data_IF_819848196633
#
_entry.id   IF_819848196633
#
_cell.length_a   1.000
_cell.length_b   1.000
_cell.length_c   1.000
_cell.angle_alpha   90.00
_cell.angle_beta   90.00
_cell.angle_gamma   90.00
#
_symmetry.space_group_name_H-M   'P 1'
#
loop_
_entity.id
_entity.type
_entity.pdbx_description
1 polymer ?
#
# COMPACT_ATOMS: atom_id res chain seq x y z
N UNK A 1 -12.61 2.63 14.74
CA UNK A 1 -11.75 3.17 14.00
C UNK A 1 -12.23 3.42 12.30
N UNK A 2 -12.86 3.95 11.69
CA UNK A 2 -13.28 3.66 10.08
C UNK A 2 -12.37 3.79 9.21
N UNK A 3 -11.58 2.96 8.18
CA UNK A 3 -10.72 3.07 7.00
C UNK A 3 -11.40 4.22 6.19
N UNK A 4 -9.97 5.88 6.00
CA UNK A 4 -10.35 6.27 5.28
C UNK A 4 -9.55 5.67 3.81
N UNK A 5 -10.63 6.12 2.97
CA UNK A 5 -9.87 5.56 1.14
C UNK A 5 -9.04 6.61 0.81
N UNK A 6 -7.80 5.78 0.15
CA UNK A 6 -6.51 6.69 -0.01
C UNK A 6 -6.74 6.96 -1.31
N UNK A 7 -6.07 7.32 -2.24
CA UNK A 7 -5.28 8.34 -3.28
C UNK A 7 -4.94 6.43 -4.29
N UNK A 8 -3.83 5.97 -3.25
CA UNK A 8 -2.96 5.09 -3.54
C UNK A 8 -3.82 3.62 -3.13
N UNK A 9 -4.64 3.88 -2.94
CA UNK A 9 -5.86 2.29 -3.08
C UNK A 9 -6.61 2.19 -4.40
N UNK A 10 -6.34 3.13 -5.51
CA UNK A 10 -6.64 2.66 -7.23
C UNK A 10 -5.72 2.29 -7.69
N UNK A 11 -4.51 2.84 -7.32
CA UNK A 11 -3.38 2.30 -8.15
C UNK A 11 -2.77 1.04 -7.34
N UNK A 12 -3.06 0.46 -5.85
CA UNK A 12 -3.02 -0.70 -5.52
C UNK A 12 -4.08 -1.59 -6.39
N UNK A 13 -5.49 -1.61 -6.68
CA UNK A 13 -6.12 -2.13 -7.25
C UNK A 13 -5.98 -2.22 -8.59
N UNK A 14 -5.35 -1.07 -9.29
CA UNK A 14 -5.17 -1.40 -10.76
C UNK A 14 -3.63 -2.12 -11.19
N UNK A 15 -2.86 -2.20 -9.85
CA UNK A 15 -1.75 -3.15 -9.57
C UNK A 15 -2.08 -4.81 -9.24
N UNK A 16 -2.97 -4.80 -8.36
CA UNK A 16 -3.65 -6.12 -8.42
C UNK A 16 -4.30 -6.42 -9.50
N UNK A 17 -4.73 -5.92 -10.73
CA UNK A 17 -5.70 -6.13 -11.59
C UNK A 17 -4.83 -6.93 -13.10
N UNK A 18 -2.84 -6.51 -12.74
CA UNK A 18 -2.62 -6.52 -13.96
C UNK A 18 -1.14 -7.35 -13.14
N UNK A 19 -0.38 -7.52 -12.14
CA UNK A 19 0.73 -8.17 -11.64
C UNK A 19 0.18 -9.14 -10.37
N UNK A 20 1.06 -10.52 -10.75
CA UNK A 20 0.59 -11.41 -9.65
C UNK A 20 0.76 -11.36 -8.13
N UNK A 21 1.72 -10.14 -7.70
CA UNK A 21 1.94 -9.24 -6.22
C UNK A 21 2.08 -7.72 -6.23
N UNK A 22 1.86 -7.02 -5.53
CA UNK A 22 1.82 -6.14 -5.18
C UNK A 22 2.45 -5.82 -4.30
N UNK A 23 3.45 -4.91 -3.89
CA UNK A 23 4.22 -4.55 -2.70
C UNK A 23 4.14 -3.22 -2.19
N UNK A 24 3.51 -2.86 -1.37
CA UNK A 24 3.67 -1.67 -0.77
C UNK A 24 4.72 -1.39 0.24
N UNK A 25 5.35 -0.16 -0.24
CA UNK A 25 6.30 0.38 0.59
C UNK A 25 6.10 1.94 0.66
N UNK A 26 6.61 2.11 1.56
CA UNK A 26 6.95 3.88 2.25
C UNK A 26 7.38 3.97 3.42
N UNK A 27 7.50 4.96 4.30
CA UNK A 27 7.96 5.41 5.53
C UNK A 27 6.89 4.82 6.60
N UNK A 28 7.73 4.73 7.64
CA UNK A 28 7.24 3.88 8.95
C UNK A 28 5.65 4.72 9.39
N UNK A 29 4.71 4.53 9.81
CA UNK A 29 3.31 4.52 10.42
C UNK A 29 2.71 6.01 8.84
N UNK A 30 2.98 5.22 7.86
CA UNK A 30 1.88 5.64 6.60
C UNK A 30 0.68 4.56 6.29
N UNK A 31 0.57 3.94 6.82
CA UNK A 31 -0.93 2.82 7.00
C UNK A 31 -0.97 1.99 6.12
N UNK A 32 0.66 1.41 6.14
CA UNK A 32 0.85 0.23 5.04
C UNK A 32 -0.15 -0.89 5.11
N UNK A 33 -0.17 -1.16 6.22
CA UNK A 33 -0.42 -3.23 6.70
C UNK A 33 -2.26 -1.99 6.90
N UNK A 34 -2.76 -1.29 7.32
CA UNK A 34 -4.12 -1.00 7.06
C UNK A 34 -4.57 -0.79 5.62
N UNK A 35 -3.89 -0.43 4.74
CA UNK A 35 -4.05 -0.29 3.35
C UNK A 35 -3.88 -2.01 2.56
N UNK A 36 -3.05 -2.57 3.14
CA UNK A 36 -2.91 -3.93 2.44
C UNK A 36 -4.10 -5.10 3.65
N UNK A 37 -4.71 -4.48 4.33
CA UNK A 37 -5.33 -5.41 5.00
C UNK A 37 -6.91 -5.39 4.49
N UNK A 38 -7.26 -3.66 4.15
CA UNK A 38 -8.45 -3.20 3.81
C UNK A 38 -8.25 -4.20 1.71
N UNK A 39 -7.37 -3.93 1.45
CA UNK A 39 -7.82 -4.93 0.18
C UNK A 39 -7.18 -5.95 -0.48
N UNK A 40 -6.94 -7.13 0.91
CA UNK A 40 -6.62 -7.81 1.20
C UNK A 40 -8.38 -9.12 1.11
N UNK A 41 -8.52 -10.33 0.80
CA UNK A 41 -9.10 -11.15 1.26
C UNK A 41 -9.22 -12.25 2.34
N UNK A 42 -7.33 -12.00 2.90
CA UNK A 42 -6.77 -12.61 3.74
C UNK A 42 -5.68 -12.02 4.16
N UNK A 43 -5.07 -12.44 5.55
CA UNK A 43 -3.54 -11.77 5.88
C UNK A 43 -2.74 -12.75 7.12
N UNK A 44 -1.82 -12.82 6.51
CA UNK A 44 -0.96 -12.98 7.75
C UNK A 44 0.41 -12.14 8.19
N UNK A 45 0.65 -12.14 9.29
CA UNK A 45 1.14 -10.63 9.76
C UNK A 45 2.89 -11.25 10.14
N UNK A 46 3.93 -11.67 10.18
CA UNK A 46 4.78 -12.68 10.81
C UNK A 46 5.46 -11.67 11.73
N UNK A 47 5.47 -10.29 12.28
CA UNK A 47 5.75 -9.49 13.39
C UNK A 47 4.91 -10.67 14.63
N UNK A 48 3.90 -11.27 14.48
CA UNK A 48 2.42 -11.09 15.32
C UNK A 48 3.59 -12.49 16.65
N UNK A 49 4.18 -12.98 15.95
CA UNK A 49 5.31 -14.20 16.81
C UNK A 49 6.61 -14.42 16.07
N UNK A 50 7.43 -15.05 17.25
CA UNK A 50 8.69 -15.44 16.56
C UNK A 50 8.28 -16.68 16.14
N UNK A 51 7.57 -17.27 16.28
CA UNK A 51 6.99 -18.47 15.53
C UNK A 51 6.31 -18.39 14.09
N UNK A 52 5.96 -17.45 13.80
CA UNK A 52 5.23 -16.70 12.38
C UNK A 52 6.49 -16.82 11.67
N UNK A 53 7.46 -15.76 11.55
CA UNK A 53 8.83 -15.55 11.08
C UNK A 53 9.36 -17.16 10.90
N UNK A 54 9.73 -17.78 11.79
CA UNK A 54 10.30 -18.97 11.53
C UNK A 54 9.44 -19.79 10.20
N UNK A 55 8.02 -20.28 10.71
CA UNK A 55 7.49 -20.75 9.99
C UNK A 55 7.24 -20.68 8.40
N UNK A 56 7.29 -19.13 8.49
CA UNK A 56 7.75 -18.50 6.64
C UNK A 56 8.97 -18.87 6.39
N UNK A 57 10.37 -19.51 7.09
CA UNK A 57 11.67 -19.86 6.61
C UNK A 57 11.23 -21.47 6.47
N UNK A 58 10.52 -22.20 7.22
CA UNK A 58 10.87 -23.59 7.06
C UNK A 58 9.58 -24.06 5.95
N UNK A 59 8.48 -23.40 5.85
CA UNK A 59 7.31 -23.46 5.24
C UNK A 59 6.86 -22.78 4.53
N UNK A 60 7.48 -21.69 3.30
CA UNK A 60 7.20 -20.56 3.21
C UNK A 60 5.75 -20.65 2.50
N UNK A 61 5.23 -22.18 1.61
CA UNK A 61 4.22 -22.27 0.84
C UNK A 61 2.72 -22.26 2.07
N UNK A 62 3.03 -22.66 3.22
CA UNK A 62 1.84 -22.70 4.29
C UNK A 62 1.58 -21.34 4.31
N UNK A 63 2.65 -20.41 4.67
CA UNK A 63 1.94 -19.20 4.99
C UNK A 63 1.69 -18.09 3.78
N UNK A 64 2.02 -18.68 2.43
CA UNK A 64 1.22 -18.18 1.52
C UNK A 64 -0.17 -18.56 1.02
N UNK A 65 -0.51 -19.95 1.35
CA UNK A 65 -1.90 -20.27 1.31
C UNK A 65 -3.10 -19.68 1.92
N UNK A 66 -4.04 -19.32 1.47
CA UNK A 66 -5.09 -18.49 2.02
C UNK A 66 -5.79 -17.83 0.54
N UNK A 67 -7.05 -17.09 0.87
CA UNK A 67 -7.61 -16.40 0.07
C UNK A 67 -7.14 -15.54 -0.89
N UNK A 68 -7.30 -15.19 -2.09
CA UNK A 68 -6.50 -13.57 -2.57
C UNK A 68 -7.16 -12.61 -2.82
N UNK A 69 -6.81 -11.44 -2.93
CA UNK A 69 -5.73 -10.82 -2.89
C UNK A 69 -5.00 -11.48 -1.13
N UNK A 70 -4.36 -12.40 -0.93
CA UNK A 70 -3.43 -12.37 0.96
C UNK A 70 -1.87 -11.46 1.15
N UNK A 71 -2.47 -10.62 2.32
CA UNK A 71 -1.68 -9.91 2.72
C UNK A 71 -0.50 -10.76 3.18
N UNK A 72 0.57 -10.47 3.02
CA UNK A 72 2.03 -10.79 3.94
C UNK A 72 2.82 -9.55 4.53
N UNK A 73 2.82 -9.76 5.74
CA UNK A 73 3.01 -7.80 7.08
C UNK A 73 4.17 -8.52 7.38
N UNK A 74 5.15 -7.36 7.08
CA UNK A 74 6.21 -7.69 7.38
C UNK A 74 7.73 -8.57 6.50
N UNK A 75 7.29 -8.93 5.20
CA UNK A 75 8.09 -9.56 4.47
C UNK A 75 9.30 -9.92 4.76
N UNK A 76 9.62 -8.92 4.79
CA UNK A 76 11.27 -8.59 5.18
C UNK A 76 12.03 -9.54 6.37
N UNK A 77 10.87 -10.26 7.18
CA UNK A 77 11.07 -10.96 8.79
C UNK A 77 11.59 -12.26 7.97
N UNK A 78 11.43 -12.67 6.87
CA UNK A 78 11.66 -13.72 6.18
C UNK A 78 11.71 -13.42 4.65
N UNK A 79 12.98 -13.40 4.17
CA UNK A 79 12.85 -12.89 3.02
C UNK A 79 12.62 -14.36 2.11
N UNK A 80 12.92 -15.54 2.52
CA UNK A 80 13.01 -16.59 1.57
C UNK A 80 11.60 -16.58 1.07
N UNK A 81 9.97 -16.18 1.26
CA UNK A 81 9.29 -15.44 0.78
C UNK A 81 9.01 -14.69 -0.35
N UNK A 82 10.52 -14.20 -0.97
CA UNK A 82 10.42 -13.57 -2.08
C UNK A 82 10.67 -14.59 -3.43
N UNK A 83 11.04 -15.40 -2.92
CA UNK A 83 11.28 -16.33 -4.36
C UNK A 83 9.89 -17.23 -4.07
N UNK A 84 9.34 -17.61 -2.68
CA UNK A 84 7.98 -18.62 -2.57
C UNK A 84 7.02 -17.78 -3.63
N UNK A 85 6.76 -16.53 -3.36
CA UNK A 85 5.68 -15.43 -3.79
C UNK A 85 6.33 -15.52 -5.24
N UNK A 86 7.29 -15.45 -6.12
CA UNK A 86 7.77 -15.44 -6.81
C UNK A 86 7.22 -16.95 -7.83
N UNK A 87 7.83 -17.78 -7.21
CA UNK A 87 7.12 -19.21 -7.94
C UNK A 87 6.10 -19.80 -7.81
N UNK A 88 5.23 -18.96 -6.71
CA UNK A 88 3.66 -18.74 -6.63
C UNK A 88 3.12 -18.74 -7.32
N UNK A 89 3.14 -17.14 -8.15
CA UNK A 89 2.93 -16.41 -9.19
C UNK A 89 3.05 -17.08 -10.34
N UNK A 90 3.97 -17.75 -11.04
CA UNK A 90 4.63 -18.63 -12.34
C UNK A 90 3.22 -19.06 -12.12
N UNK A 91 3.68 -20.40 -10.83
CA UNK A 91 2.51 -21.38 -11.17
C UNK A 91 1.15 -21.09 -11.42
N UNK A 92 0.65 -20.32 -10.62
CA UNK A 92 -0.46 -20.34 -10.80
C UNK A 92 -1.06 -19.17 -12.04
N UNK A 93 0.06 -18.07 -12.40
CA UNK A 93 -0.49 -17.79 -13.61
C UNK A 93 -1.44 -16.30 -13.70
N UNK A 94 -1.76 -15.79 -12.33
CA UNK A 94 -3.52 -15.25 -12.28
C UNK A 94 -2.47 -13.77 -11.79
N UNK A 95 -3.57 -12.80 -11.85
CA UNK A 95 -3.37 -11.39 -11.31
C UNK A 95 -4.14 -11.56 -9.86
N UNK A 96 -2.90 -10.52 -9.03
CA UNK A 96 -3.93 -10.34 -7.70
C UNK A 96 -3.72 -11.31 -6.57
N UNK A 97 -3.07 -11.64 -7.06
CA UNK A 97 -2.55 -13.18 -5.28
C UNK A 97 -2.54 -12.41 -4.02
N UNK A 98 -0.91 -11.31 -4.32
CA UNK A 98 -0.27 -11.20 -3.16
C UNK A 98 -0.64 -9.77 -2.97
N UNK A 99 -0.54 -9.35 -1.36
CA UNK A 99 -0.01 -7.87 -1.31
C UNK A 99 0.78 -8.19 0.05
N UNK A 100 2.43 -7.78 -0.43
CA UNK A 100 3.48 -7.88 0.39
C UNK A 100 3.54 -6.52 1.09
N UNK A 101 3.84 -6.09 2.27
CA UNK A 101 3.85 -5.16 3.51
C UNK A 101 5.42 -5.09 3.91
N UNK A 102 6.06 -4.33 3.98
CA UNK A 102 7.17 -4.07 4.74
C UNK A 102 7.97 -2.80 5.29
N UNK A 103 9.02 -2.56 6.09
CA UNK A 103 8.88 -1.32 6.31
C UNK A 103 11.04 -1.12 6.45
N UNK A 104 11.26 -1.66 4.92
CA UNK A 104 12.19 -0.90 4.37
C UNK A 104 12.56 -0.95 2.75
N UNK A 105 13.08 -0.29 2.59
CA UNK A 105 13.77 -0.86 1.51
C UNK A 105 14.68 -1.65 1.24
N UNK A 106 14.16 -2.78 0.57
CA UNK A 106 15.03 -4.10 0.92
C UNK A 106 16.47 -3.20 0.10
N UNK A 107 17.83 -4.20 0.81
CA UNK A 107 19.23 -4.66 -0.22
C UNK A 107 19.05 -4.57 -1.47
N UNK A 108 19.46 -3.59 -1.82
CA UNK A 108 19.08 -2.85 -3.34
C UNK A 108 19.25 -4.18 -4.82
N UNK A 109 19.98 -5.53 -4.18
CA UNK A 109 20.39 -5.81 -5.35
C UNK A 109 19.54 -7.67 -5.56
N UNK A 110 18.61 -8.08 -4.34
CA UNK A 110 18.05 -9.18 -4.72
C UNK A 110 16.69 -8.87 -5.14
N UNK A 111 16.17 -7.98 -4.78
CA UNK A 111 14.85 -7.44 -5.46
C UNK A 111 14.45 -6.58 -6.86
N UNK A 112 15.49 -5.98 -7.29
CA UNK A 112 15.44 -5.19 -8.56
C UNK A 112 15.38 -5.97 -9.85
N UNK A 113 16.17 -6.94 -9.99
CA UNK A 113 16.02 -7.75 -11.41
C UNK A 113 15.35 -9.30 -10.93
N UNK A 114 14.95 -9.46 -10.00
CA UNK A 114 14.40 -11.18 -9.93
C UNK A 114 13.00 -11.41 -9.68
N UNK A 115 12.26 -10.06 -9.87
CA UNK A 115 10.37 -9.65 -9.45
C UNK A 115 9.95 -9.00 -10.97
N UNK A 116 11.06 -9.12 -11.71
CA UNK A 116 10.52 -8.44 -13.01
C UNK A 116 9.26 -8.79 -13.96
N UNK A 117 8.42 -7.95 -13.92
CA UNK A 117 6.73 -8.87 -14.75
C UNK A 117 5.71 -9.73 -13.48
N UNK A 118 6.73 -9.89 -12.44
CA UNK A 118 5.72 -10.36 -11.30
C UNK A 118 4.78 -9.45 -10.41
N UNK A 119 6.03 -8.75 -9.87
CA UNK A 119 5.35 -7.99 -8.64
C UNK A 119 5.50 -6.61 -9.37
N UNK A 120 4.22 -5.35 -8.86
CA UNK A 120 4.80 -4.57 -8.80
C UNK A 120 4.36 -3.37 -7.92
N UNK A 121 5.48 -2.34 -7.68
CA UNK A 121 5.66 -1.52 -6.29
C UNK A 121 4.50 -0.25 -6.09
N UNK A 122 4.23 0.14 -5.49
CA UNK A 122 3.40 0.95 -4.72
C UNK A 122 3.82 1.44 -3.53
N UNK A 123 4.26 2.99 -3.61
CA UNK A 123 4.98 3.73 -3.08
C UNK A 123 3.77 4.37 -1.93
N UNK A 124 3.38 4.28 -0.83
CA UNK A 124 2.36 4.78 0.41
C UNK A 124 3.31 6.15 0.83
N UNK A 125 2.57 7.25 0.45
CA UNK A 125 3.32 8.17 1.11
C UNK A 125 2.28 8.43 2.47
N UNK A 126 2.54 9.27 3.33
CA UNK A 126 1.64 9.95 4.42
C UNK A 126 0.19 10.75 3.49
N UNK A 127 -1.05 10.29 4.27
CA UNK A 127 -1.97 11.16 3.76
C UNK A 127 -2.04 12.78 3.55
N UNK A 128 -2.96 12.88 2.15
CA UNK A 128 -2.71 14.12 1.77
C UNK A 128 -3.82 15.29 2.95
N UNK A 129 -3.17 16.09 2.55
CA UNK A 129 -4.59 17.00 3.46
C UNK A 129 -5.95 16.80 3.15
N UNK A 130 -6.03 16.66 2.02
CA UNK A 130 -7.51 15.84 1.12
C UNK A 130 -8.23 14.42 1.97
N UNK A 131 -7.32 13.73 1.74
CA UNK A 131 -7.20 12.09 2.38
C UNK A 131 -7.64 12.20 3.87
N UNK A 132 -6.68 13.16 4.56
CA UNK A 132 -7.16 13.12 6.00
C UNK A 132 -8.31 14.19 6.26
N UNK A 133 -9.02 15.10 5.31
CA UNK A 133 -9.78 16.06 5.56
C UNK A 133 -9.64 17.17 6.20
N UNK A 134 -8.61 17.24 6.23
CA UNK A 134 -7.61 18.97 6.39
C UNK A 134 -7.63 19.67 5.32
N UNK A 135 -8.34 19.75 4.49
CA UNK A 135 -8.43 20.43 3.05
C UNK A 135 -9.80 21.09 2.97
N UNK A 136 -9.74 22.48 2.94
CA UNK A 136 -11.38 23.02 2.60
C UNK A 136 -11.39 23.12 1.33
N UNK A 137 -10.43 21.72 0.70
CA UNK A 137 -10.78 22.05 -1.41
C UNK A 137 -11.07 23.61 -1.88
N UNK A 138 -10.39 24.60 -1.37
CA UNK A 138 -10.66 26.20 -1.59
C UNK A 138 -9.83 26.16 -3.20
N UNK A 139 -9.22 24.97 -3.83
CA UNK A 139 -8.52 25.50 -5.05
C UNK A 139 -8.53 24.20 -5.99
N UNK A 140 -9.01 23.87 -7.06
CA UNK A 140 -9.05 22.68 -7.83
C UNK A 140 -7.98 23.32 -8.94
N UNK A 141 -7.34 22.01 -9.17
CA UNK A 141 -6.01 22.25 -10.57
C UNK A 141 -6.82 21.67 -11.83
N UNK A 142 -7.76 21.02 -11.28
CA UNK A 142 -8.48 20.25 -12.49
C UNK A 142 -9.21 21.66 -13.19
N UNK A 143 -9.93 22.77 -12.30
CA UNK A 143 -10.73 23.47 -12.91
C UNK A 143 -9.56 25.21 -13.67
N UNK A 144 -8.77 25.05 -12.72
CA UNK A 144 -7.87 25.86 -13.72
C UNK A 144 -7.09 26.11 -15.11
N UNK A 145 -8.06 24.26 -15.85
CA UNK A 145 -7.14 23.61 -17.05
C UNK A 145 -8.22 23.24 -17.77
N UNK A 146 -10.05 23.31 -17.14
CA UNK A 146 -10.91 23.09 -17.91
C UNK A 146 -12.21 24.19 -17.86
N UNK A 147 -11.73 25.63 -17.62
CA UNK A 147 -12.14 26.91 -17.56
C UNK A 147 -11.80 27.41 -18.52
N UNK A 148 -11.98 27.84 -20.26
CA UNK A 148 -10.70 28.78 -20.58
C UNK A 148 -10.96 30.31 -20.39
N UNK A 149 -12.04 30.31 -19.37
CA UNK A 149 -12.32 32.01 -18.76
C UNK A 149 -12.01 31.73 -17.54
N UNK A 150 -10.59 31.65 -16.69
CA UNK A 150 -10.12 31.84 -15.27
C UNK A 150 -9.10 33.23 -15.05
N UNK A 151 -10.15 34.37 -14.97
CA UNK A 151 -10.05 35.89 -14.53
C UNK A 151 -10.20 35.50 -12.96
N UNK A 152 -10.68 34.52 -12.64
CA UNK A 152 -11.17 34.32 -10.93
C UNK A 152 -9.95 33.02 -10.65
N UNK A 153 -8.98 32.92 -10.68
CA UNK A 153 -8.94 31.40 -9.55
C UNK A 153 -8.75 32.41 -7.90
N UNK A 154 -10.59 33.00 -7.58
CA UNK A 154 -10.36 33.52 -6.41
C UNK A 154 -9.76 33.06 -4.85
N UNK A 155 -9.31 31.76 -4.67
CA UNK A 155 -9.42 31.14 -3.74
C UNK A 155 -7.81 31.90 -3.36
N UNK A 156 -8.60 32.02 -2.04
CA UNK A 156 -7.29 33.08 -1.17
C UNK A 156 -6.12 31.57 -1.03
N UNK A 157 -4.99 31.95 -1.38
CA UNK A 157 -3.48 31.08 -1.24
C UNK A 157 -3.59 31.00 0.18
N UNK A 158 -4.16 30.36 1.15
CA UNK A 158 -3.85 30.08 2.35
C UNK A 158 -4.32 28.13 2.70
N UNK A 159 -3.09 27.60 3.28
CA UNK A 159 -3.25 26.51 3.98
C UNK A 159 -3.84 26.78 5.18
N UNK A 160 -5.02 26.54 4.61
CA UNK A 160 -6.15 26.36 5.56
C UNK A 160 -6.61 25.46 6.61
N UNK A 161 -5.77 24.84 7.26
CA UNK A 161 -5.85 23.43 7.78
C UNK A 161 -7.38 23.97 8.90
N UNK A 162 -8.35 23.49 9.25
CA UNK A 162 -9.56 23.72 9.96
C UNK A 162 -8.81 22.81 11.67
N UNK A 163 -8.04 23.85 12.12
CA UNK A 163 -8.10 23.20 13.80
C UNK A 163 -9.09 23.16 14.55
N UNK A 164 -9.34 21.71 14.61
CA UNK A 164 -9.93 20.74 15.35
C UNK A 164 -9.35 21.41 16.76
N UNK A 165 -10.34 22.72 17.42
CA UNK A 165 -10.15 23.15 18.87
C UNK A 165 -10.35 21.09 19.70
N UNK A 166 -9.06 20.88 20.28
CA UNK A 166 -10.20 19.89 21.03
C UNK A 166 -10.20 20.42 22.64
N UNK A 167 -11.41 20.61 23.18
CA UNK A 167 -11.75 21.19 24.66
C UNK A 167 -11.29 20.56 25.31
N UNK A 168 -10.07 20.87 26.59
CA UNK A 168 -9.51 19.82 27.93
C UNK A 168 -11.10 19.69 28.16
N UNK A 169 -11.05 18.77 29.22
CA UNK A 169 -12.28 18.31 30.37
C UNK A 169 -11.46 19.23 31.66
#
# INVERSE_FOLDING_TARGET
MVYRERLADSLVRRALGTFGAVILQGPRAVGKTTTGLQLSASSVRLDSSPNAARLAEVSPGTVLTGPTPRLVDEWQLAPVLWNAVRHEVDQRGLAGQFILTGSATPADDLTRHSGAGRFQRVTLRPMSLDESGDSIRAVSFHDLFTHADADHATGIAGLGVQASKSTPR
#
